data_IF_654470182650
#
_entry.id   IF_654470182650
#
_cell.length_a   1.000
_cell.length_b   1.000
_cell.length_c   1.000
_cell.angle_alpha   90.00
_cell.angle_beta   90.00
_cell.angle_gamma   90.00
#
_symmetry.space_group_name_H-M   'P 1'
#
loop_
_entity.id
_entity.type
_entity.pdbx_description
1 polymer ?
#
# COMPACT_ATOMS: atom_id res chain seq x y z
N UNK A 1 -12.53 42.94 5.52
CA UNK A 1 -10.87 43.03 5.76
C UNK A 1 -11.43 41.00 6.10
N UNK A 2 -10.73 40.74 5.16
CA UNK A 2 -11.11 38.83 4.61
C UNK A 2 -9.68 38.53 5.62
N UNK A 3 -10.17 37.55 6.59
CA UNK A 3 -9.49 36.17 6.40
C UNK A 3 -10.00 35.11 6.57
N UNK A 4 -9.21 34.71 5.33
CA UNK A 4 -9.44 33.10 5.15
C UNK A 4 -8.81 32.46 5.47
N UNK A 5 -8.58 31.43 6.47
CA UNK A 5 -7.98 30.69 7.21
C UNK A 5 -7.43 29.16 6.11
N UNK A 6 -6.33 29.75 5.63
CA UNK A 6 -6.43 28.53 4.77
C UNK A 6 -5.93 27.09 5.69
N UNK A 7 -7.06 26.56 5.94
CA UNK A 7 -7.00 24.78 6.90
C UNK A 7 -5.67 24.36 6.01
N UNK A 8 -4.51 23.93 5.78
CA UNK A 8 -3.84 22.69 5.55
C UNK A 8 -4.71 21.41 5.63
N UNK A 9 -5.46 21.46 4.95
CA UNK A 9 -6.44 19.72 5.42
C UNK A 9 -5.52 18.98 5.04
N UNK A 10 -5.07 18.14 5.82
CA UNK A 10 -3.98 16.99 6.08
C UNK A 10 -4.91 16.06 4.68
N UNK A 11 -4.78 15.93 3.74
CA UNK A 11 -5.51 14.94 3.11
C UNK A 11 -5.69 13.72 3.41
N UNK A 12 -6.52 12.66 4.01
CA UNK A 12 -6.77 11.60 4.66
C UNK A 12 -6.46 10.35 3.47
N UNK A 13 -5.28 9.94 3.77
CA UNK A 13 -4.64 8.76 2.74
C UNK A 13 -5.77 7.51 2.78
N UNK A 14 -6.42 7.24 1.35
CA UNK A 14 -8.03 5.91 1.86
C UNK A 14 -6.99 4.71 2.08
N UNK A 15 -5.90 3.98 2.18
CA UNK A 15 -5.57 2.89 2.23
C UNK A 15 -5.42 2.93 3.91
N UNK A 16 -5.43 4.23 4.65
CA UNK A 16 -5.72 4.04 6.03
C UNK A 16 -6.44 4.32 7.00
N UNK A 17 -7.85 4.03 6.12
CA UNK A 17 -9.35 3.53 6.00
C UNK A 17 -9.53 1.97 6.29
N UNK A 18 -8.56 1.04 5.45
CA UNK A 18 -8.56 0.02 5.52
C UNK A 18 -8.86 -0.92 7.45
N UNK A 19 -9.37 -1.46 7.62
CA UNK A 19 -9.11 -1.71 8.59
C UNK A 19 -8.94 -3.32 8.77
N UNK A 20 -9.97 -3.85 8.07
CA UNK A 20 -9.85 -5.44 7.45
C UNK A 20 -9.28 -5.87 5.91
N UNK A 21 -8.40 -5.82 5.66
CA UNK A 21 -7.63 -6.46 3.91
C UNK A 21 -8.33 -7.64 3.93
N UNK A 22 -8.43 -8.67 4.56
CA UNK A 22 -8.83 -9.69 4.33
C UNK A 22 -10.61 -10.05 3.30
N UNK A 23 -11.54 -8.98 4.11
CA UNK A 23 -12.85 -8.80 3.09
C UNK A 23 -12.29 -8.14 1.88
N UNK A 24 -10.99 -7.97 1.67
CA UNK A 24 -11.10 -7.67 0.32
C UNK A 24 -9.94 -8.28 -0.26
N UNK A 25 -9.38 -9.13 0.13
CA UNK A 25 -8.99 -10.04 -0.88
C UNK A 25 -9.00 -11.15 0.07
N UNK A 26 -10.00 -12.20 -0.09
CA UNK A 26 -9.95 -13.20 0.41
C UNK A 26 -9.45 -14.79 -0.08
N UNK A 27 -8.08 -14.37 -0.49
CA UNK A 27 -7.42 -15.93 -0.45
C UNK A 27 -6.21 -15.42 0.00
N UNK A 28 -5.88 -16.32 1.17
CA UNK A 28 -4.55 -16.38 1.60
C UNK A 28 -3.31 -17.27 0.68
N UNK A 29 -2.75 -16.20 0.88
CA UNK A 29 -1.18 -17.21 -0.21
C UNK A 29 -0.44 -18.08 0.93
N UNK A 30 -0.20 -19.23 0.27
CA UNK A 30 0.54 -20.07 0.57
C UNK A 30 1.51 -20.62 -0.35
N UNK A 31 2.10 -21.78 0.71
CA UNK A 31 3.23 -22.68 -0.71
C UNK A 31 2.83 -23.53 -0.90
N UNK A 32 1.44 -23.93 -0.91
CA UNK A 32 0.95 -25.54 -1.31
C UNK A 32 -0.22 -25.49 -2.28
N UNK A 33 -0.49 -24.36 -2.16
CA UNK A 33 -1.96 -24.27 -3.11
C UNK A 33 -1.70 -23.35 -4.60
N UNK A 34 -1.22 -23.03 -4.79
CA UNK A 34 -0.32 -22.44 -6.20
C UNK A 34 -1.02 -21.34 -6.62
N UNK A 35 -1.74 -20.83 -5.64
CA UNK A 35 -2.94 -19.55 -5.51
C UNK A 35 -1.87 -18.19 -5.58
N UNK A 36 -0.51 -18.15 -5.56
CA UNK A 36 -0.08 -16.59 -5.76
C UNK A 36 -0.01 -16.21 -7.38
N UNK A 37 -0.66 -16.48 -8.51
CA UNK A 37 -1.22 -15.65 -9.25
C UNK A 37 -2.31 -15.06 -9.30
N UNK A 38 -3.26 -15.67 -8.66
CA UNK A 38 -4.69 -15.06 -7.96
C UNK A 38 -4.63 -13.86 -6.60
N UNK A 39 -3.59 -14.20 -6.09
CA UNK A 39 -3.17 -13.69 -4.33
C UNK A 39 -2.67 -12.33 -5.12
N UNK A 40 -1.57 -12.16 -6.09
CA UNK A 40 -0.62 -11.21 -6.58
C UNK A 40 -1.58 -10.59 -7.29
N UNK A 41 -2.50 -10.76 -8.07
CA UNK A 41 -3.39 -10.00 -9.12
C UNK A 41 -4.17 -9.16 -8.26
N UNK A 42 -4.81 -9.69 -7.35
CA UNK A 42 -5.90 -9.34 -6.75
C UNK A 42 -5.58 -8.20 -5.25
N UNK A 43 -3.85 -8.26 -4.82
CA UNK A 43 -3.13 -7.53 -4.47
C UNK A 43 -3.08 -6.58 -4.86
N UNK A 44 -2.34 -6.12 -5.99
CA UNK A 44 -1.84 -5.83 -6.84
C UNK A 44 -3.92 -4.25 -7.44
N UNK A 45 -4.28 -4.96 -8.13
CA UNK A 45 -5.55 -4.34 -8.11
C UNK A 45 -6.11 -3.55 -6.44
N UNK A 46 -6.39 -3.81 -5.49
CA UNK A 46 -6.09 -3.68 -3.99
C UNK A 46 -5.53 -2.20 -3.58
N UNK A 47 -4.32 -2.36 -4.19
CA UNK A 47 -3.35 -1.20 -3.59
C UNK A 47 -2.57 -0.12 -5.09
N UNK A 48 -3.79 -0.42 -5.96
CA UNK A 48 -3.83 0.67 -6.68
C UNK A 48 -5.23 1.28 -6.60
N UNK A 49 -6.22 0.76 -5.91
CA UNK A 49 -7.76 1.35 -5.51
C UNK A 49 -7.31 2.05 -4.44
N UNK A 50 -5.95 2.16 -3.92
CA UNK A 50 -5.94 2.93 -2.73
C UNK A 50 -4.25 3.77 -2.86
N UNK A 51 -3.95 3.76 -4.09
CA UNK A 51 -2.87 4.83 -4.36
C UNK A 51 -1.52 4.27 -3.20
N UNK A 52 -1.59 3.00 -3.09
CA UNK A 52 0.00 2.32 -2.67
C UNK A 52 0.41 1.43 -3.30
N UNK A 53 0.12 1.32 -4.58
CA UNK A 53 0.89 0.23 -5.47
C UNK A 53 2.56 0.92 -5.80
N UNK A 54 2.84 1.84 -5.30
CA UNK A 54 4.26 2.39 -5.77
C UNK A 54 5.39 2.03 -4.67
N UNK A 55 4.48 1.63 -3.68
CA UNK A 55 5.22 0.59 -2.20
C UNK A 55 5.39 -0.34 -2.91
N UNK A 56 5.11 -1.19 -3.69
CA UNK A 56 5.03 -2.35 -4.44
C UNK A 56 5.94 -2.54 -5.56
N UNK A 57 5.82 -1.68 -6.02
CA UNK A 57 6.01 -1.94 -7.68
C UNK A 57 7.10 -0.85 -8.18
N UNK A 58 8.86 -0.58 -7.86
CA UNK A 58 9.13 0.68 -8.37
C UNK A 58 8.80 1.00 -9.88
N UNK A 59 8.82 2.24 -9.74
CA UNK A 59 8.53 2.94 -11.04
C UNK A 59 9.80 2.46 -12.02
N UNK A 60 9.45 2.02 -13.46
CA UNK A 60 11.06 1.76 -14.27
C UNK A 60 11.23 3.06 -15.07
N UNK A 61 10.65 3.83 -15.52
CA UNK A 61 10.54 4.60 -16.86
C UNK A 61 11.21 6.26 -15.75
N UNK A 62 12.56 7.03 -16.76
CA UNK A 62 13.11 7.66 -15.60
C UNK A 62 12.25 9.47 -15.10
N UNK A 63 10.96 9.29 -15.97
CA UNK A 63 10.33 10.25 -15.34
C UNK A 63 8.97 10.11 -13.88
N UNK A 64 8.39 8.57 -13.97
CA UNK A 64 7.89 7.93 -13.11
C UNK A 64 8.59 7.90 -12.09
N UNK A 65 10.13 7.35 -11.74
CA UNK A 65 10.97 7.64 -10.65
C UNK A 65 11.11 9.09 -10.05
N UNK A 66 11.32 10.10 -10.94
CA UNK A 66 11.62 11.29 -10.62
C UNK A 66 10.49 11.52 -9.65
N UNK A 67 8.98 11.52 -10.03
CA UNK A 67 7.67 11.45 -9.93
C UNK A 67 7.68 10.99 -8.17
N UNK A 68 8.05 9.64 -8.42
CA UNK A 68 8.00 8.71 -7.08
C UNK A 68 8.88 9.62 -5.87
N UNK A 69 10.05 9.75 -6.17
CA UNK A 69 11.18 10.55 -5.07
C UNK A 69 10.54 11.91 -4.79
N UNK A 70 9.95 12.15 -5.54
CA UNK A 70 9.18 14.14 -4.90
C UNK A 70 8.25 13.58 -4.37
N UNK A 71 7.38 12.87 -4.48
CA UNK A 71 6.34 12.13 -3.44
C UNK A 71 6.57 11.95 -2.16
N UNK A 72 7.74 10.92 -2.07
CA UNK A 72 8.06 10.70 -1.03
C UNK A 72 9.00 11.89 -0.40
N UNK A 73 9.74 12.74 -0.82
CA UNK A 73 10.22 13.51 -0.08
C UNK A 73 9.37 14.59 0.40
N UNK A 74 8.11 14.52 -0.46
CA UNK A 74 7.08 15.48 0.06
C UNK A 74 6.52 15.18 1.98
N UNK A 75 5.99 14.14 1.91
CA UNK A 75 5.60 13.83 2.96
C UNK A 75 6.59 12.35 3.70
N UNK A 76 7.50 12.32 3.83
CA UNK A 76 8.07 11.52 4.13
C UNK A 76 7.51 9.90 5.72
N UNK A 77 6.88 11.17 6.48
CA UNK A 77 6.34 10.49 7.48
C UNK A 77 4.94 9.87 7.27
N UNK A 78 4.30 10.31 6.13
CA UNK A 78 3.53 9.79 5.27
C UNK A 78 3.40 8.58 4.85
N UNK A 79 4.62 8.77 4.19
CA UNK A 79 5.27 7.77 3.14
C UNK A 79 5.18 6.43 4.00
N UNK A 80 6.42 6.21 5.01
CA UNK A 80 6.70 5.27 5.91
C UNK A 80 5.46 4.96 6.57
N UNK A 81 4.37 5.61 6.76
CA UNK A 81 3.02 5.38 7.08
C UNK A 81 2.37 4.19 6.49
N UNK A 82 2.53 4.96 5.21
CA UNK A 82 1.73 3.91 4.17
C UNK A 82 2.36 2.76 3.66
N UNK A 83 3.86 2.88 3.61
CA UNK A 83 4.68 1.40 3.70
C UNK A 83 4.51 0.26 4.72
N UNK A 84 4.25 0.76 6.22
CA UNK A 84 3.77 0.08 6.89
C UNK A 84 2.04 -0.96 7.11
N UNK A 85 1.06 0.11 6.61
CA UNK A 85 -0.28 -0.13 5.89
C UNK A 85 0.24 -1.15 4.61
N UNK A 86 1.18 -1.16 4.23
CA UNK A 86 1.50 -2.40 2.51
C UNK A 86 1.62 -3.50 2.91
N UNK A 87 2.70 -3.42 4.48
CA UNK A 87 3.25 -4.83 4.86
C UNK A 87 1.99 -5.30 5.90
N UNK A 88 1.08 -4.65 7.09
CA UNK A 88 0.43 -4.92 7.42
C UNK A 88 -1.16 -5.80 6.73
N UNK A 89 -1.01 -5.50 5.31
CA UNK A 89 -1.94 -6.02 4.52
C UNK A 89 -1.40 -7.29 3.88
N UNK A 90 -0.07 -7.52 3.95
CA UNK A 90 0.64 -8.82 3.43
C UNK A 90 0.89 -9.32 4.45
N UNK A 91 1.21 -9.35 5.75
CA UNK A 91 1.12 -10.03 6.82
C UNK A 91 -0.34 -10.71 6.82
N UNK A 92 -1.17 -9.91 7.10
CA UNK A 92 -2.88 -10.55 6.82
C UNK A 92 -3.23 -11.24 5.92
N UNK A 93 -2.58 -11.40 4.82
CA UNK A 93 -3.01 -12.11 3.78
C UNK A 93 -2.34 -13.01 3.24
N UNK A 94 -0.92 -13.45 4.15
CA UNK A 94 -0.08 -15.03 3.82
C UNK A 94 -0.67 -15.38 4.93
N UNK A 95 -0.23 -16.85 4.71
CA UNK A 95 -0.07 -18.28 5.60
C UNK A 95 0.89 -18.04 7.05
N UNK A 96 0.70 -18.89 8.01
CA UNK A 96 1.81 -18.64 9.04
C UNK A 96 3.01 -18.98 8.64
N UNK A 97 3.22 -20.03 7.47
CA UNK A 97 4.58 -20.26 7.31
C UNK A 97 5.45 -19.26 6.43
N UNK A 98 4.53 -18.68 5.11
CA UNK A 98 5.06 -17.38 4.74
C UNK A 98 5.66 -16.10 5.59
N UNK A 99 4.27 -16.26 6.46
CA UNK A 99 4.62 -14.61 7.81
C UNK A 99 6.25 -15.27 8.47
N UNK A 100 6.20 -16.40 9.14
CA UNK A 100 7.26 -16.62 9.99
C UNK A 100 8.72 -16.84 8.72
N UNK A 101 8.57 -16.73 7.76
CA UNK A 101 9.84 -17.10 6.68
C UNK A 101 10.67 -15.34 6.34
N UNK A 102 9.08 -14.61 6.35
CA UNK A 102 9.67 -13.07 6.26
C UNK A 102 9.67 -12.14 7.54
N UNK A 103 9.28 -12.30 8.16
CA UNK A 103 9.63 -12.00 10.09
C UNK A 103 11.37 -12.14 10.15
#
# INVERSE_FOLDING_TARGET
MSATTSTNGQKFHPALSITNVKSLIPITLDLESGQYHSWSALFKVQARVHDVLEHIILPTDEKDKAAYEKTKAEDLPLWKRLDAVVLQWIYATVSSDILTSIL
#
